data_IF_222435487288
#
_entry.id   IF_222435487288
#
_cell.length_a   1.000
_cell.length_b   1.000
_cell.length_c   1.000
_cell.angle_alpha   90.00
_cell.angle_beta   90.00
_cell.angle_gamma   90.00
#
_symmetry.space_group_name_H-M   'P 1'
#
loop_
_entity.id
_entity.type
_entity.pdbx_description
1 polymer ?
#
# COMPACT_ATOMS: atom_id res chain seq x y z
N UNK A 1 25.68 -25.55 -49.64
CA UNK A 1 24.67 -26.11 -48.62
C UNK A 1 24.18 -24.92 -47.82
N UNK A 2 22.11 -25.34 -48.00
CA UNK A 2 21.57 -24.45 -47.79
C UNK A 2 21.24 -23.09 -47.11
N UNK A 3 21.36 -21.79 -47.54
CA UNK A 3 20.86 -20.82 -46.49
C UNK A 3 19.28 -21.03 -45.72
N UNK A 4 19.53 -20.78 -44.60
CA UNK A 4 18.32 -21.04 -43.70
C UNK A 4 18.20 -19.53 -42.83
N UNK A 5 17.67 -18.67 -43.41
CA UNK A 5 16.90 -17.91 -42.31
C UNK A 5 15.64 -17.75 -41.94
N UNK A 6 15.57 -17.63 -40.50
CA UNK A 6 14.31 -17.61 -40.00
C UNK A 6 14.23 -16.62 -38.99
N UNK A 7 12.62 -16.38 -38.97
CA UNK A 7 12.11 -15.20 -38.73
C UNK A 7 12.74 -14.88 -37.60
N UNK A 8 12.47 -13.93 -37.01
CA UNK A 8 12.47 -12.90 -36.10
C UNK A 8 11.37 -12.95 -35.43
N UNK A 9 10.57 -13.97 -33.53
CA UNK A 9 9.66 -13.27 -32.96
C UNK A 9 9.64 -12.97 -32.20
N UNK A 10 8.77 -11.36 -32.10
CA UNK A 10 8.91 -10.87 -31.14
C UNK A 10 7.95 -11.76 -30.34
N UNK A 11 8.48 -12.10 -28.47
CA UNK A 11 8.08 -12.59 -27.95
C UNK A 11 7.79 -11.10 -27.01
N UNK A 12 6.78 -10.81 -26.89
CA UNK A 12 6.18 -9.66 -25.44
C UNK A 12 5.55 -10.13 -24.61
N UNK A 13 6.04 -9.90 -23.34
CA UNK A 13 5.35 -9.72 -22.17
C UNK A 13 5.34 -11.17 -21.52
N UNK A 14 6.15 -11.40 -20.12
CA UNK A 14 5.71 -11.45 -18.88
C UNK A 14 6.58 -11.15 -18.04
N UNK A 15 6.05 -9.55 -18.00
CA UNK A 15 6.96 -9.07 -16.61
C UNK A 15 5.96 -8.98 -15.26
N UNK A 16 6.94 -9.80 -14.73
CA UNK A 16 6.94 -10.53 -13.20
C UNK A 16 5.96 -9.30 -12.72
N UNK A 17 4.12 -9.51 -12.76
CA UNK A 17 3.45 -8.80 -11.46
C UNK A 17 4.18 -9.25 -10.60
N UNK A 18 4.60 -8.07 -10.04
CA UNK A 18 4.53 -8.07 -8.00
C UNK A 18 3.13 -8.26 -7.73
N UNK A 19 3.25 -9.59 -7.27
CA UNK A 19 1.71 -9.94 -6.48
C UNK A 19 1.89 -9.01 -5.37
N UNK A 20 1.18 -7.85 -4.86
CA UNK A 20 0.69 -7.60 -3.70
C UNK A 20 0.16 -8.27 -2.88
N UNK A 21 0.73 -9.07 -1.79
CA UNK A 21 0.18 -9.81 -1.08
C UNK A 21 -0.82 -9.36 -0.51
N UNK A 22 -2.27 -10.32 -0.75
CA UNK A 22 -2.80 -10.59 0.35
C UNK A 22 -2.25 -10.68 1.88
N UNK A 23 -2.19 -10.22 2.36
CA UNK A 23 -1.30 -10.42 4.02
C UNK A 23 -2.30 -11.36 4.03
N UNK A 24 -1.53 -12.51 3.73
CA UNK A 24 -1.46 -14.29 4.56
C UNK A 24 -1.80 -13.80 5.85
N UNK A 25 -2.69 -14.48 6.96
CA UNK A 25 -2.19 -14.71 8.04
C UNK A 25 -0.87 -15.29 8.21
N UNK A 26 0.19 -14.34 8.34
CA UNK A 26 1.08 -15.02 8.63
C UNK A 26 1.36 -15.94 9.55
N UNK A 27 1.43 -17.38 9.02
CA UNK A 27 1.95 -18.79 9.98
C UNK A 27 3.22 -18.40 10.38
N UNK A 28 2.91 -17.45 11.28
CA UNK A 28 4.11 -17.48 12.48
C UNK A 28 5.06 -18.46 12.53
N UNK A 29 6.44 -18.62 11.80
CA UNK A 29 7.17 -19.81 11.85
C UNK A 29 8.47 -19.76 12.50
N UNK A 30 7.97 -19.85 13.93
CA UNK A 30 9.20 -20.07 15.01
C UNK A 30 10.23 -20.87 14.34
N UNK A 31 11.07 -19.83 14.45
CA UNK A 31 12.70 -20.79 14.00
C UNK A 31 13.95 -20.17 14.88
N UNK A 32 14.74 -20.98 14.46
CA UNK A 32 15.97 -20.47 15.12
C UNK A 32 17.08 -20.46 14.12
N UNK A 33 18.21 -19.60 14.37
CA UNK A 33 19.34 -19.89 13.54
C UNK A 33 20.83 -19.26 14.09
N UNK A 34 21.82 -18.89 13.06
CA UNK A 34 22.13 -19.66 12.19
C UNK A 34 22.12 -20.91 12.54
N UNK A 35 21.90 -21.81 11.34
CA UNK A 35 22.43 -23.59 11.24
C UNK A 35 24.12 -23.71 11.96
N UNK A 36 24.19 -24.31 13.07
CA UNK A 36 25.64 -24.19 13.77
C UNK A 36 25.78 -25.67 14.22
N UNK A 37 26.70 -26.52 14.49
CA UNK A 37 27.06 -27.67 15.47
C UNK A 37 26.08 -27.21 16.68
N UNK A 38 25.46 -28.41 17.05
CA UNK A 38 24.75 -28.85 18.38
C UNK A 38 25.52 -29.81 19.15
N UNK A 39 25.28 -29.65 20.75
CA UNK A 39 26.08 -30.27 21.73
C UNK A 39 24.80 -30.69 22.44
N UNK A 40 25.38 -31.97 23.37
CA UNK A 40 24.34 -32.41 24.70
C UNK A 40 24.59 -32.37 25.93
N UNK A 41 24.23 -32.04 27.09
CA UNK A 41 24.08 -31.58 27.91
C UNK A 41 25.81 -32.44 28.72
N UNK A 42 25.38 -33.89 28.45
CA UNK A 42 26.98 -34.64 28.49
C UNK A 42 28.22 -34.21 27.82
N UNK A 43 28.29 -33.83 26.58
CA UNK A 43 29.13 -33.71 25.82
C UNK A 43 29.11 -31.80 25.12
N UNK A 44 29.36 -30.90 26.47
CA UNK A 44 29.61 -29.44 25.85
C UNK A 44 30.76 -29.09 24.90
N UNK A 45 30.54 -27.66 24.44
CA UNK A 45 31.32 -27.22 23.48
C UNK A 45 32.40 -27.10 24.00
N UNK A 46 33.87 -27.75 23.19
CA UNK A 46 34.72 -27.22 23.09
C UNK A 46 34.97 -25.53 22.90
N UNK A 47 34.20 -25.02 22.57
CA UNK A 47 34.33 -23.19 21.79
C UNK A 47 33.66 -22.95 22.72
N UNK A 48 32.98 -21.58 22.31
CA UNK A 48 32.38 -20.17 23.03
C UNK A 48 31.09 -20.05 22.16
N UNK A 49 30.39 -20.67 22.24
CA UNK A 49 29.14 -21.15 21.66
C UNK A 49 28.09 -20.81 22.38
N UNK A 50 26.73 -20.03 22.30
CA UNK A 50 25.24 -19.79 22.45
C UNK A 50 24.47 -21.25 22.35
N UNK A 51 23.68 -21.47 23.13
CA UNK A 51 21.81 -22.29 23.04
C UNK A 51 22.22 -23.33 22.32
N UNK A 52 22.75 -23.99 21.88
CA UNK A 52 23.56 -24.78 21.03
C UNK A 52 23.43 -26.64 21.84
N UNK A 53 23.16 -26.51 22.72
CA UNK A 53 22.70 -27.96 23.28
C UNK A 53 21.06 -28.53 23.62
N UNK A 54 21.00 -29.59 22.59
CA UNK A 54 19.92 -29.95 22.52
C UNK A 54 18.71 -30.44 23.68
N UNK A 55 19.36 -30.99 24.78
CA UNK A 55 19.24 -31.85 25.71
C UNK A 55 19.14 -31.39 27.49
N UNK A 56 19.22 -29.90 27.61
CA UNK A 56 19.32 -29.31 28.83
C UNK A 56 18.00 -29.54 29.40
N UNK A 57 18.48 -30.34 30.73
CA UNK A 57 17.43 -31.15 31.61
C UNK A 57 16.43 -30.19 32.51
N UNK A 58 16.97 -28.89 32.54
CA UNK A 58 16.17 -27.72 32.99
C UNK A 58 15.62 -26.95 32.17
N UNK A 59 15.61 -26.75 30.61
CA UNK A 59 15.70 -26.04 29.70
C UNK A 59 14.68 -26.73 28.77
N UNK A 60 15.73 -27.93 27.93
CA UNK A 60 15.26 -28.60 26.84
C UNK A 60 16.30 -28.18 25.46
N UNK A 61 15.56 -28.19 24.47
CA UNK A 61 16.43 -27.58 23.63
C UNK A 61 16.93 -25.90 23.46
N UNK A 62 17.94 -25.82 23.65
CA UNK A 62 18.37 -23.85 23.90
C UNK A 62 18.69 -23.27 23.11
N UNK A 63 18.19 -23.85 21.61
CA UNK A 63 18.09 -22.99 20.47
C UNK A 63 16.77 -22.67 20.43
N UNK A 64 15.91 -22.87 20.56
CA UNK A 64 14.27 -22.18 21.45
C UNK A 64 14.55 -21.63 22.56
N UNK A 65 15.24 -20.76 22.31
CA UNK A 65 15.87 -19.37 23.63
C UNK A 65 14.76 -18.36 24.19
N UNK A 66 14.14 -18.27 22.85
CA UNK A 66 13.13 -16.36 22.98
C UNK A 66 11.88 -17.24 23.33
N UNK A 67 10.85 -16.82 24.41
CA UNK A 67 9.76 -17.13 24.87
C UNK A 67 8.77 -15.83 24.85
N UNK A 68 7.44 -15.75 25.05
CA UNK A 68 6.66 -14.84 25.18
C UNK A 68 5.79 -15.61 26.47
N UNK A 69 5.37 -14.39 27.44
CA UNK A 69 4.21 -14.76 28.07
C UNK A 69 3.68 -13.52 28.08
N UNK A 70 2.18 -13.80 28.54
CA UNK A 70 1.21 -13.02 29.33
C UNK A 70 2.09 -12.05 30.63
N UNK A 71 2.09 -10.90 30.80
CA UNK A 71 3.15 -10.06 31.49
C UNK A 71 2.40 -10.67 33.28
N UNK A 72 1.38 -10.47 33.72
CA UNK A 72 -0.13 -10.69 34.23
C UNK A 72 -0.07 -12.22 34.75
N UNK A 73 0.48 -13.45 33.83
CA UNK A 73 0.42 -14.80 33.67
C UNK A 73 1.86 -15.45 34.60
N UNK A 74 1.35 -16.16 35.42
CA UNK A 74 3.01 -17.15 35.97
C UNK A 74 3.90 -17.24 35.43
N UNK A 75 5.02 -17.96 35.96
CA UNK A 75 6.16 -17.89 35.30
C UNK A 75 6.51 -18.79 34.43
N UNK A 76 5.42 -19.74 34.64
CA UNK A 76 5.48 -21.24 33.64
C UNK A 76 4.34 -21.66 32.63
N UNK A 77 3.88 -20.13 32.14
CA UNK A 77 3.69 -19.93 30.78
C UNK A 77 4.09 -19.41 29.42
N UNK A 78 5.53 -19.64 29.92
CA UNK A 78 6.00 -19.33 28.79
C UNK A 78 5.43 -20.47 27.71
N UNK A 79 5.65 -19.54 26.06
CA UNK A 79 5.32 -20.23 24.57
C UNK A 79 5.96 -19.77 23.70
N UNK A 80 6.67 -20.24 22.56
CA UNK A 80 7.14 -19.91 21.24
C UNK A 80 5.56 -19.16 20.44
N UNK A 81 4.72 -18.82 20.65
CA UNK A 81 3.86 -18.31 20.03
C UNK A 81 2.37 -17.71 21.08
N UNK A 82 1.85 -16.34 21.42
CA UNK A 82 0.90 -16.10 21.98
C UNK A 82 -0.32 -15.44 21.32
N UNK A 83 -1.77 -15.76 21.38
CA UNK A 83 -2.83 -14.90 21.06
C UNK A 83 -3.00 -13.77 22.01
N UNK A 84 -2.31 -12.73 21.60
CA UNK A 84 -2.65 -11.11 21.87
C UNK A 84 -3.59 -10.77 22.32
N UNK A 85 -4.12 -10.21 23.87
CA UNK A 85 -4.80 -8.87 23.66
C UNK A 85 -4.80 -7.54 23.65
N UNK A 86 -5.56 -6.75 23.19
CA UNK A 86 -5.37 -5.19 23.12
C UNK A 86 -4.63 -4.49 24.40
N UNK A 87 -4.32 -3.45 24.13
CA UNK A 87 -3.12 -2.83 25.11
C UNK A 87 -2.69 -3.37 26.47
N UNK A 88 -2.68 -4.95 25.83
CA UNK A 88 -2.02 -5.95 27.41
C UNK A 88 -0.44 -6.17 26.85
N UNK A 89 -0.09 -6.08 27.89
CA UNK A 89 1.54 -6.31 28.03
C UNK A 89 2.24 -7.59 28.05
N UNK A 90 3.33 -8.42 27.76
CA UNK A 90 3.74 -9.26 27.25
C UNK A 90 5.48 -9.40 27.47
N UNK A 91 5.68 -10.47 28.23
CA UNK A 91 6.93 -10.39 28.84
C UNK A 91 7.56 -11.23 27.99
N UNK A 92 9.09 -10.55 26.87
CA UNK A 92 9.62 -11.75 25.90
C UNK A 92 11.02 -11.77 26.65
N UNK A 93 11.14 -13.24 26.52
CA UNK A 93 12.20 -13.65 27.66
C UNK A 93 13.31 -14.52 26.80
N UNK A 94 14.64 -14.24 26.93
CA UNK A 94 16.29 -14.79 25.89
C UNK A 94 16.87 -15.65 27.18
N UNK A 95 16.63 -16.82 27.09
CA UNK A 95 17.66 -18.24 27.55
C UNK A 95 18.80 -17.64 27.20
N UNK A 96 19.98 -17.44 27.72
CA UNK A 96 21.74 -17.15 27.56
C UNK A 96 21.68 -18.52 28.20
N UNK A 97 22.87 -19.01 27.49
CA UNK A 97 24.39 -19.92 28.23
C UNK A 97 25.33 -20.21 26.58
N UNK A 98 26.40 -19.52 27.65
CA UNK A 98 27.42 -20.44 26.96
C UNK A 98 27.62 -21.55 26.82
N UNK A 99 27.84 -22.54 25.95
CA UNK A 99 27.66 -24.15 26.05
C UNK A 99 29.42 -24.14 26.03
N UNK A 100 30.60 -23.56 26.33
CA UNK A 100 31.94 -24.16 26.70
C UNK A 100 31.88 -24.82 27.90
N UNK A 101 32.30 -25.75 27.45
CA UNK A 101 32.75 -26.70 28.85
C UNK A 101 33.17 -25.87 30.32
N UNK A 102 32.76 -26.41 31.24
CA UNK A 102 33.18 -25.58 32.62
C UNK A 102 34.91 -25.68 32.95
N UNK A 103 35.58 -27.21 32.42
CA UNK A 103 36.96 -27.18 32.50
C UNK A 103 38.22 -26.57 31.87
N UNK A 104 37.38 -25.27 30.18
CA UNK A 104 38.19 -24.66 29.50
C UNK A 104 37.79 -23.45 30.50
N UNK A 105 37.76 -22.72 31.46
CA UNK A 105 37.41 -21.53 31.96
C UNK A 105 37.30 -20.64 30.28
N UNK A 106 36.69 -20.67 29.64
CA UNK A 106 36.54 -19.86 28.79
C UNK A 106 34.94 -18.91 28.93
N UNK A 107 35.36 -17.75 28.35
CA UNK A 107 34.84 -16.52 28.89
C UNK A 107 34.31 -15.46 27.41
N UNK A 108 33.06 -15.62 26.77
CA UNK A 108 32.62 -14.78 25.76
C UNK A 108 32.64 -13.57 26.42
N UNK A 109 33.21 -12.43 25.59
CA UNK A 109 33.35 -11.02 25.74
C UNK A 109 32.36 -10.42 24.97
N UNK A 110 32.09 -8.84 25.15
CA UNK A 110 31.57 -7.97 24.59
C UNK A 110 30.31 -8.47 24.28
N UNK A 111 29.48 -9.31 25.07
CA UNK A 111 28.39 -10.28 24.90
C UNK A 111 27.20 -9.41 25.16
N UNK A 112 26.09 -9.31 24.04
CA UNK A 112 25.05 -8.56 23.87
C UNK A 112 23.70 -9.37 24.08
N UNK A 113 22.72 -8.65 24.23
CA UNK A 113 21.50 -9.07 23.69
C UNK A 113 20.64 -8.17 23.01
N UNK A 114 19.65 -8.28 21.53
CA UNK A 114 19.13 -7.67 21.12
C UNK A 114 17.81 -8.26 21.02
N UNK A 115 16.72 -7.45 20.89
CA UNK A 115 15.28 -8.29 20.60
C UNK A 115 14.44 -7.23 19.09
N UNK A 116 14.74 -7.71 17.98
CA UNK A 116 14.29 -6.98 16.70
C UNK A 116 12.81 -7.34 16.70
N UNK A 117 11.83 -5.92 16.99
CA UNK A 117 10.48 -6.11 17.60
C UNK A 117 9.92 -5.71 16.18
N UNK A 118 8.96 -5.97 14.85
CA UNK A 118 7.92 -5.79 14.02
C UNK A 118 7.76 -4.61 14.04
N UNK A 119 7.93 -3.95 12.63
CA UNK A 119 7.49 -1.93 12.70
C UNK A 119 6.36 -1.88 12.05
N UNK A 120 5.95 -3.34 11.54
CA UNK A 120 4.90 -3.37 10.60
C UNK A 120 3.46 -3.33 11.15
N UNK A 121 1.81 -3.34 10.42
CA UNK A 121 0.87 -3.97 11.02
C UNK A 121 0.60 -5.01 10.17
N UNK A 122 0.46 -5.89 11.47
CA UNK A 122 -0.44 -7.26 11.00
C UNK A 122 -1.46 -8.00 11.68
N UNK A 123 -1.89 -9.40 11.61
CA UNK A 123 -2.78 -9.83 12.31
C UNK A 123 -1.56 -10.77 13.02
N UNK A 124 -0.49 -11.34 12.23
CA UNK A 124 0.50 -12.23 12.81
C UNK A 124 1.91 -11.39 12.55
N UNK A 125 2.70 -10.93 14.21
CA UNK A 125 3.88 -10.32 13.94
C UNK A 125 4.84 -11.12 14.74
N UNK A 126 6.28 -10.91 14.23
CA UNK A 126 7.35 -12.19 15.04
C UNK A 126 8.61 -10.92 15.54
N UNK A 127 9.24 -11.18 16.84
CA UNK A 127 10.27 -10.38 17.04
C UNK A 127 11.13 -11.61 17.08
N UNK A 128 12.62 -11.02 17.05
CA UNK A 128 13.55 -11.74 16.66
C UNK A 128 14.90 -11.26 17.96
N UNK A 129 14.98 -12.49 19.17
CA UNK A 129 15.77 -12.38 20.00
C UNK A 129 17.36 -12.99 19.03
N UNK A 130 18.44 -12.05 19.59
CA UNK A 130 19.72 -12.07 19.25
C UNK A 130 20.50 -12.32 20.60
N UNK A 131 21.70 -13.34 20.14
CA UNK A 131 22.58 -13.43 21.74
C UNK A 131 23.87 -13.12 20.78
N UNK A 132 24.90 -11.88 20.67
CA UNK A 132 26.37 -12.36 20.50
C UNK A 132 27.73 -12.08 21.11
N UNK A 133 28.93 -12.20 20.67
CA UNK A 133 29.94 -11.90 21.54
C UNK A 133 31.13 -11.91 20.53
N UNK A 134 31.81 -10.93 20.82
CA UNK A 134 32.95 -11.04 19.80
C UNK A 134 33.84 -11.87 19.40
N UNK A 135 34.15 -13.19 20.32
CA UNK A 135 34.55 -14.49 20.51
C UNK A 135 33.96 -15.61 20.50
N UNK A 136 32.73 -15.60 19.61
CA UNK A 136 31.83 -16.81 19.80
C UNK A 136 31.42 -17.49 18.44
N UNK A 137 31.37 -18.42 18.48
CA UNK A 137 30.86 -18.85 17.06
C UNK A 137 29.95 -19.93 17.22
N UNK A 138 28.96 -19.74 16.38
CA UNK A 138 28.82 -18.36 15.58
C UNK A 138 29.34 -17.30 16.39
N UNK A 139 29.16 -15.99 15.54
CA UNK A 139 29.89 -14.60 16.49
C UNK A 139 27.94 -14.32 17.17
N UNK A 140 26.84 -14.58 16.54
CA UNK A 140 25.32 -14.23 16.71
C UNK A 140 24.60 -15.55 16.44
N UNK A 141 24.01 -16.13 17.42
CA UNK A 141 22.71 -16.90 17.36
C UNK A 141 21.33 -16.23 17.47
N UNK A 142 20.31 -17.03 16.61
CA UNK A 142 19.17 -15.99 17.01
C UNK A 142 17.92 -16.81 16.64
N UNK A 143 16.65 -16.54 17.43
CA UNK A 143 15.27 -17.40 17.78
C UNK A 143 14.32 -16.33 17.13
N UNK A 144 12.71 -16.96 17.46
CA UNK A 144 12.26 -15.74 16.94
C UNK A 144 10.97 -16.40 17.82
N UNK A 145 9.88 -15.78 18.21
CA UNK A 145 8.60 -15.97 19.20
C UNK A 145 7.39 -15.37 18.52
N UNK A 146 6.36 -15.83 18.28
CA UNK A 146 5.39 -15.62 17.54
C UNK A 146 4.32 -14.35 18.24
N UNK A 147 3.46 -13.67 17.59
CA UNK A 147 1.98 -12.72 18.32
C UNK A 147 0.99 -12.99 17.61
N UNK A 148 -0.01 -13.16 17.84
CA UNK A 148 -1.53 -13.33 17.16
C UNK A 148 -2.20 -12.77 17.27
N UNK A 149 -3.13 -11.82 16.83
CA UNK A 149 -4.58 -11.70 16.72
C UNK A 149 -5.72 -11.70 15.72
N UNK A 150 -6.75 -11.79 15.87
CA UNK A 150 -7.63 -11.52 15.48
C UNK A 150 -7.95 -10.15 14.00
N UNK A 151 -7.10 -9.32 14.97
CA UNK A 151 -7.14 -7.66 14.46
C UNK A 151 -5.85 -7.73 13.83
N UNK A 152 -5.28 -6.34 12.66
CA UNK A 152 -3.91 -6.46 13.25
C UNK A 152 -3.24 -5.13 14.23
N UNK A 153 -2.31 -5.10 14.66
CA UNK A 153 -1.88 -4.86 15.97
C UNK A 153 -0.61 -4.31 15.26
N UNK A 154 -0.04 -3.61 16.35
CA UNK A 154 1.62 -3.23 16.21
C UNK A 154 2.33 -3.88 18.17
N UNK A 155 3.16 -4.33 17.95
CA UNK A 155 4.11 -4.14 19.51
C UNK A 155 5.14 -3.25 19.37
N UNK A 156 4.67 -2.67 20.59
CA UNK A 156 5.44 -1.84 21.71
C UNK A 156 6.38 -1.78 21.98
N UNK A 157 7.92 -1.78 22.79
CA UNK A 157 8.71 -1.99 23.62
C UNK A 157 7.95 -0.46 24.64
N UNK A 158 7.85 -1.76 25.66
CA UNK A 158 8.03 -0.27 27.44
C UNK A 158 9.43 -0.23 27.49
N UNK A 159 9.46 1.03 27.13
CA UNK A 159 10.88 1.65 27.83
C UNK A 159 11.29 1.93 29.35
N UNK A 160 12.83 1.05 29.68
CA UNK A 160 13.24 1.17 30.92
C UNK A 160 12.53 -0.32 31.31
N UNK A 161 12.03 -1.12 30.72
CA UNK A 161 11.47 -2.81 30.80
C UNK A 161 12.10 -3.58 31.55
N UNK A 162 13.36 -3.44 30.54
CA UNK A 162 14.53 -4.44 30.43
C UNK A 162 15.50 -4.91 31.51
N UNK A 163 15.57 -5.92 31.51
CA UNK A 163 16.31 -6.53 32.80
C UNK A 163 16.86 -8.06 33.06
N UNK A 164 18.20 -8.43 33.19
CA UNK A 164 18.88 -9.36 33.33
C UNK A 164 18.44 -10.21 34.57
N UNK A 165 18.33 -11.90 34.84
CA UNK A 165 18.84 -12.11 36.11
C UNK A 165 19.83 -13.52 35.95
N UNK A 166 20.77 -13.58 36.39
CA UNK A 166 21.38 -14.66 36.75
C UNK A 166 21.92 -14.87 38.06
N UNK A 167 22.23 -16.42 38.17
CA UNK A 167 22.41 -16.17 39.82
C UNK A 167 23.12 -15.22 40.67
N UNK A 168 24.07 -14.47 39.87
CA UNK A 168 24.39 -12.82 40.98
C UNK A 168 23.95 -11.91 40.62
N UNK A 169 22.90 -11.59 39.47
CA UNK A 169 22.26 -10.85 39.24
C UNK A 169 20.69 -11.19 39.70
N UNK A 170 20.08 -9.82 40.70
CA UNK A 170 18.77 -10.24 39.94
C UNK A 170 17.58 -8.93 39.70
N UNK A 171 17.53 -8.89 38.54
CA UNK A 171 16.52 -8.00 37.89
C UNK A 171 17.56 -6.71 37.81
N UNK A 172 18.60 -6.62 37.07
CA UNK A 172 19.14 -5.41 37.37
C UNK A 172 18.81 -5.20 35.97
N UNK A 173 18.21 -3.21 35.89
CA UNK A 173 18.08 -2.91 34.44
C UNK A 173 19.38 -3.24 33.44
N UNK A 174 18.67 -3.43 32.07
CA UNK A 174 19.40 -3.20 30.96
C UNK A 174 19.04 -1.58 30.40
N UNK A 175 20.18 -1.82 29.35
CA UNK A 175 19.35 -0.71 28.49
C UNK A 175 18.61 -0.92 27.90
N UNK A 176 17.80 0.61 27.29
CA UNK A 176 16.37 0.32 25.96
C UNK A 176 17.51 0.14 24.65
N UNK A 177 18.93 0.27 24.40
CA UNK A 177 19.45 0.18 23.11
C UNK A 177 19.18 -1.92 23.02
N UNK A 178 18.75 -2.56 23.84
CA UNK A 178 18.31 -3.88 23.54
C UNK A 178 17.45 -3.91 22.29
N UNK A 179 16.61 -2.83 21.97
CA UNK A 179 15.52 -2.95 20.71
C UNK A 179 16.06 -2.21 19.89
N UNK A 180 17.51 -2.45 19.62
CA UNK A 180 18.72 -1.20 18.67
C UNK A 180 19.48 -1.98 18.89
N UNK A 181 19.89 -1.71 16.88
CA UNK A 181 20.79 -2.46 16.25
C UNK A 181 22.11 -2.97 16.91
N UNK A 182 22.49 -2.35 18.11
CA UNK A 182 23.75 -2.29 19.07
C UNK A 182 23.70 -3.30 20.30
N UNK A 183 21.94 -3.70 20.61
CA UNK A 183 21.51 -4.58 21.58
C UNK A 183 21.98 -3.76 23.05
N UNK A 184 21.85 -4.14 23.71
CA UNK A 184 22.39 -3.93 25.45
C UNK A 184 23.07 -5.10 25.78
N UNK A 185 24.77 -4.20 26.19
CA UNK A 185 25.91 -5.22 27.26
C UNK A 185 25.19 -6.27 28.04
N UNK A 186 25.55 -7.61 28.33
CA UNK A 186 24.74 -7.86 29.57
C UNK A 186 26.06 -9.02 29.85
N UNK A 187 26.11 -9.56 31.08
CA UNK A 187 27.25 -10.36 31.88
C UNK A 187 26.79 -10.89 33.03
N UNK A 188 27.66 -12.34 33.40
CA UNK A 188 27.18 -13.03 34.66
C UNK A 188 27.06 -12.46 35.61
N UNK A 189 28.36 -11.34 36.20
CA UNK A 189 28.15 -11.05 37.99
C UNK A 189 28.20 -9.34 37.22
N UNK A 190 28.49 -9.05 36.24
CA UNK A 190 27.61 -7.40 36.31
C UNK A 190 27.37 -7.03 35.10
N UNK A 191 27.26 -5.91 34.24
CA UNK A 191 27.12 -5.36 33.05
C UNK A 191 28.22 -4.97 32.08
N UNK A 192 29.35 -5.99 31.87
CA UNK A 192 30.55 -5.80 31.35
C UNK A 192 30.33 -7.00 30.39
N UNK A 193 30.22 -7.30 29.22
CA UNK A 193 30.16 -7.94 28.30
C UNK A 193 30.67 -9.57 28.50
N UNK A 194 30.87 -10.02 29.80
CA UNK A 194 31.32 -10.99 30.07
C UNK A 194 30.36 -12.55 30.55
N UNK A 195 30.50 -13.56 29.26
CA UNK A 195 29.43 -14.63 30.21
C UNK A 195 30.65 -15.84 29.97
N UNK A 196 30.96 -16.10 31.59
CA UNK A 196 31.68 -17.46 31.35
C UNK A 196 30.68 -18.85 30.89
N UNK A 197 31.87 -19.99 30.29
CA UNK A 197 31.31 -20.86 29.95
C UNK A 197 30.48 -21.89 30.91
N UNK A 198 29.38 -22.72 31.04
CA UNK A 198 28.89 -23.42 32.24
C UNK A 198 27.36 -22.99 32.10
N UNK A 199 26.40 -24.26 32.80
CA UNK A 199 25.26 -23.56 32.93
C UNK A 199 25.18 -23.02 34.05
N UNK A 200 25.92 -22.95 34.95
CA UNK A 200 26.23 -22.44 36.53
C UNK A 200 26.07 -20.84 36.13
N UNK A 201 26.72 -20.35 35.01
CA UNK A 201 27.06 -18.77 34.35
C UNK A 201 25.57 -18.79 33.45
N UNK A 202 24.20 -19.32 32.92
CA UNK A 202 22.97 -18.99 32.53
C UNK A 202 22.62 -17.87 33.29
N UNK A 203 21.58 -17.78 32.38
CA UNK A 203 20.43 -16.38 32.83
C UNK A 203 19.57 -16.09 31.62
N UNK A 204 18.74 -15.32 32.08
CA UNK A 204 17.47 -14.51 31.66
C UNK A 204 17.63 -12.91 31.61
N UNK A 205 17.86 -12.82 30.20
CA UNK A 205 16.71 -11.66 29.86
C UNK A 205 15.22 -11.29 29.68
N UNK A 206 14.91 -10.39 30.06
CA UNK A 206 13.57 -10.05 30.11
C UNK A 206 13.39 -8.50 29.44
N UNK A 207 12.24 -8.12 28.42
CA UNK A 207 11.64 -6.85 28.05
C UNK A 207 10.08 -7.22 27.89
N UNK A 208 9.58 -5.93 28.27
CA UNK A 208 7.94 -5.90 27.97
C UNK A 208 7.71 -4.94 26.66
N UNK A 209 6.83 -5.91 26.43
CA UNK A 209 6.20 -5.45 25.30
C UNK A 209 4.68 -5.25 25.20
N UNK A 210 4.02 -3.85 25.02
CA UNK A 210 2.84 -3.78 24.62
C UNK A 210 2.32 -4.27 23.46
N UNK A 211 0.97 -5.13 23.54
CA UNK A 211 0.17 -5.16 22.03
C UNK A 211 -1.11 -3.75 21.65
N UNK A 212 -0.56 -3.07 20.24
CA UNK A 212 -1.62 -2.08 20.14
C UNK A 212 -2.24 -2.30 19.18
N UNK A 213 -3.46 -2.54 19.35
CA UNK A 213 -4.87 -2.78 17.84
C UNK A 213 -5.04 -1.67 17.24
N UNK A 214 -4.71 -1.88 15.99
CA UNK A 214 -4.65 -1.09 14.86
C UNK A 214 -5.97 -1.03 14.17
N UNK A 215 -6.94 0.18 13.51
CA UNK A 215 -7.86 0.10 13.66
C UNK A 215 -8.24 -0.76 12.02
N UNK A 216 -8.74 -1.46 11.72
CA UNK A 216 -9.09 -2.68 11.03
C UNK A 216 -9.81 -1.11 9.49
N UNK A 217 -8.99 -1.30 8.44
CA UNK A 217 -8.99 -0.21 7.39
C UNK A 217 -10.26 -1.01 6.55
N UNK A 218 -11.20 -0.68 6.48
CA UNK A 218 -12.51 -1.12 5.90
C UNK A 218 -12.61 -0.30 4.54
N UNK A 219 -12.30 -1.45 3.37
CA UNK A 219 -12.41 -0.96 2.03
C UNK A 219 -13.56 0.09 2.25
N UNK A 220 -13.72 1.67 1.61
CA UNK A 220 -14.68 2.05 1.09
C UNK A 220 -14.53 2.63 -0.60
N UNK A 221 -15.37 2.39 -1.24
CA UNK A 221 -15.51 2.99 -2.70
C UNK A 221 -16.93 3.28 -3.20
N UNK A 222 -16.94 4.85 -3.93
CA UNK A 222 -18.32 5.51 -4.59
C UNK A 222 -18.24 6.02 -5.23
N UNK A 223 -19.66 5.89 -6.51
CA UNK A 223 -19.31 7.35 -7.53
C UNK A 223 -19.80 8.39 -6.80
N UNK A 224 -18.95 9.53 -6.78
CA UNK A 224 -19.30 10.89 -5.67
C UNK A 224 -20.34 11.76 -6.28
N UNK A 225 -19.98 11.57 -7.82
CA UNK A 225 -20.56 12.83 -8.80
C UNK A 225 -20.71 12.06 -10.09
N UNK A 226 -21.65 12.27 -11.24
CA UNK A 226 -21.44 12.14 -12.58
C UNK A 226 -22.20 13.87 -13.35
N UNK A 227 -21.26 14.34 -13.56
CA UNK A 227 -21.31 15.90 -14.09
C UNK A 227 -21.60 15.30 -15.35
N UNK A 228 -22.36 16.00 -16.11
CA UNK A 228 -22.86 15.73 -17.40
C UNK A 228 -22.87 17.42 -18.00
N UNK A 229 -21.95 17.57 -19.23
CA UNK A 229 -22.36 19.12 -20.10
C UNK A 229 -22.75 18.67 -21.62
N UNK A 230 -23.56 19.72 -21.56
CA UNK A 230 -24.65 19.60 -22.86
C UNK A 230 -23.99 20.39 -23.58
N UNK A 231 -24.21 20.41 -25.36
CA UNK A 231 -23.25 20.67 -26.44
C UNK A 231 -24.25 21.03 -27.65
N UNK A 232 -23.96 21.73 -28.23
CA UNK A 232 -24.55 21.69 -30.15
C UNK A 232 -24.65 20.41 -30.70
N UNK A 233 -25.46 19.76 -31.64
CA UNK A 233 -26.02 18.77 -31.93
C UNK A 233 -25.64 17.42 -31.12
N UNK A 234 -26.76 17.63 -29.96
CA UNK A 234 -26.92 16.40 -29.25
C UNK A 234 -25.80 16.11 -28.33
N UNK A 235 -24.50 16.65 -28.21
CA UNK A 235 -23.28 16.42 -27.93
C UNK A 235 -23.11 16.52 -26.50
N UNK A 236 -23.01 15.30 -25.69
CA UNK A 236 -22.59 15.17 -24.00
C UNK A 236 -21.09 14.93 -23.81
N UNK A 237 -20.36 15.47 -22.68
CA UNK A 237 -19.30 14.88 -22.34
C UNK A 237 -19.97 14.90 -20.70
N UNK A 238 -19.04 13.78 -20.27
CA UNK A 238 -19.44 13.13 -18.85
C UNK A 238 -18.01 12.75 -18.36
N UNK A 239 -18.04 13.49 -16.93
CA UNK A 239 -16.96 13.49 -16.02
C UNK A 239 -17.08 12.57 -14.84
N UNK A 240 -16.81 11.94 -14.36
CA UNK A 240 -16.88 11.22 -13.40
C UNK A 240 -16.04 11.29 -12.26
N UNK A 241 -16.64 12.20 -10.93
CA UNK A 241 -15.78 12.16 -9.44
C UNK A 241 -16.26 11.05 -8.72
N UNK A 242 -14.95 9.97 -8.31
CA UNK A 242 -15.21 9.20 -7.16
C UNK A 242 -14.18 8.97 -5.59
N UNK A 243 -14.77 8.37 -4.74
CA UNK A 243 -13.70 8.46 -3.93
C UNK A 243 -13.34 7.03 -3.50
N UNK A 244 -12.06 6.83 -2.92
CA UNK A 244 -11.57 5.47 -2.43
C UNK A 244 -10.46 5.61 -1.38
N UNK A 245 -11.00 4.39 -0.62
CA UNK A 245 -9.98 4.40 1.08
C UNK A 245 -9.79 2.98 1.46
N UNK A 246 -8.97 2.79 2.37
CA UNK A 246 -8.69 1.35 2.91
C UNK A 246 -8.56 0.60 1.66
N UNK A 247 -7.61 0.92 0.88
CA UNK A 247 -7.34 -0.24 -0.46
C UNK A 247 -7.83 -0.20 -1.18
N UNK A 248 -8.80 0.29 -1.65
CA UNK A 248 -9.67 -0.06 -2.80
C UNK A 248 -9.03 1.21 -3.93
N UNK A 249 -8.67 0.20 -5.40
CA UNK A 249 -8.93 1.08 -6.41
C UNK A 249 -9.68 0.90 -7.93
N UNK A 250 -9.59 2.35 -7.91
CA UNK A 250 -10.51 2.31 -9.68
C UNK A 250 -9.89 1.40 -10.76
N UNK A 251 -10.93 0.39 -11.28
CA UNK A 251 -10.00 -0.07 -12.52
C UNK A 251 -10.79 0.75 -14.11
N UNK A 252 -11.96 1.26 -13.82
CA UNK A 252 -12.85 1.46 -15.03
C UNK A 252 -14.27 1.38 -15.08
N UNK A 253 -14.76 2.56 -15.78
CA UNK A 253 -16.22 2.57 -15.71
C UNK A 253 -16.79 2.30 -16.85
N UNK A 254 -18.21 2.24 -17.15
CA UNK A 254 -18.91 1.66 -18.27
C UNK A 254 -19.95 3.04 -18.11
N UNK A 255 -19.80 3.41 -19.46
CA UNK A 255 -20.77 4.57 -19.72
C UNK A 255 -22.31 3.93 -20.35
N UNK A 256 -23.76 3.88 -19.61
CA UNK A 256 -24.46 3.43 -20.84
C UNK A 256 -25.18 4.74 -21.16
N UNK A 257 -25.25 5.11 -22.30
CA UNK A 257 -26.23 6.45 -22.51
C UNK A 257 -27.83 6.65 -22.40
N UNK A 258 -27.93 5.49 -22.68
CA UNK A 258 -29.64 6.02 -22.37
C UNK A 258 -30.65 5.77 -23.70
N UNK A 259 -29.89 5.14 -24.42
CA UNK A 259 -30.33 5.40 -25.96
C UNK A 259 -29.73 3.71 -26.98
N UNK A 260 -29.40 2.51 -25.85
CA UNK A 260 -28.94 1.41 -26.05
C UNK A 260 -26.94 1.00 -26.40
N UNK A 261 -26.17 2.54 -26.55
CA UNK A 261 -25.07 2.66 -26.48
C UNK A 261 -24.38 2.39 -25.41
N UNK A 262 -23.17 2.40 -24.85
CA UNK A 262 -22.11 1.97 -24.03
C UNK A 262 -20.89 2.33 -24.31
N UNK A 263 -20.06 2.75 -23.27
CA UNK A 263 -18.69 3.25 -23.75
C UNK A 263 -17.88 2.64 -22.46
N UNK A 264 -17.15 1.33 -22.46
CA UNK A 264 -16.25 1.09 -21.35
C UNK A 264 -14.53 1.94 -21.59
N UNK A 265 -14.14 2.49 -20.63
CA UNK A 265 -12.96 3.20 -20.42
C UNK A 265 -12.38 2.99 -19.49
N UNK A 266 -10.72 3.33 -19.11
CA UNK A 266 -10.38 3.61 -17.66
C UNK A 266 -9.78 4.79 -17.57
N UNK A 267 -10.85 5.32 -18.21
CA UNK A 267 -10.69 7.43 -17.84
C UNK A 267 -11.89 7.60 -17.08
N UNK A 268 -11.70 8.80 -16.69
CA UNK A 268 -12.77 9.29 -15.55
C UNK A 268 -14.43 9.90 -16.59
N UNK A 269 -13.98 10.04 -18.14
CA UNK A 269 -14.65 11.10 -18.78
C UNK A 269 -14.75 10.03 -19.99
N UNK A 270 -15.67 10.08 -20.85
CA UNK A 270 -16.53 10.06 -21.72
C UNK A 270 -17.34 10.78 -22.72
N UNK A 271 -17.55 10.84 -23.90
CA UNK A 271 -18.16 11.54 -24.70
C UNK A 271 -19.38 10.89 -25.53
N UNK A 272 -20.36 11.42 -26.23
CA UNK A 272 -21.63 10.57 -26.50
C UNK A 272 -22.50 11.62 -27.56
N UNK A 273 -23.08 11.12 -28.69
CA UNK A 273 -24.03 12.47 -29.36
C UNK A 273 -25.09 11.58 -29.64
N UNK A 274 -26.11 11.90 -29.69
CA UNK A 274 -27.83 11.25 -29.33
C UNK A 274 -27.90 11.45 -30.95
N UNK A 275 -28.88 10.73 -31.84
CA UNK A 275 -29.16 10.43 -33.16
C UNK A 275 -30.98 11.08 -33.04
N UNK A 276 -31.18 11.45 -31.88
CA UNK A 276 -32.41 12.38 -31.83
C UNK A 276 -32.98 13.04 -30.33
N UNK A 277 -33.71 13.77 -31.00
CA UNK A 277 -34.20 14.41 -29.44
C UNK A 277 -35.28 13.49 -28.78
N UNK A 278 -34.98 13.91 -27.25
CA UNK A 278 -35.54 13.08 -26.13
C UNK A 278 -34.65 13.06 -25.03
N UNK A 279 -35.30 12.14 -23.64
CA UNK A 279 -34.76 12.57 -22.12
C UNK A 279 -33.93 10.88 -22.51
N UNK A 280 -32.75 11.01 -21.81
CA UNK A 280 -32.12 10.03 -21.67
C UNK A 280 -31.14 10.10 -20.35
N UNK A 281 -31.43 8.56 -19.78
CA UNK A 281 -30.83 8.72 -18.48
C UNK A 281 -29.32 7.99 -18.99
N UNK A 282 -28.16 8.72 -18.12
CA UNK A 282 -26.46 8.14 -18.63
C UNK A 282 -26.73 7.42 -17.36
N UNK A 283 -25.97 6.48 -17.43
CA UNK A 283 -25.66 5.68 -16.06
C UNK A 283 -24.45 4.93 -16.22
N UNK A 284 -23.53 5.35 -14.92
CA UNK A 284 -21.77 4.99 -15.30
C UNK A 284 -21.61 3.86 -13.98
N UNK A 285 -21.15 3.01 -14.31
CA UNK A 285 -20.86 1.65 -13.31
C UNK A 285 -19.07 1.69 -13.32
N UNK A 286 -18.42 2.16 -12.43
CA UNK A 286 -17.40 2.32 -11.78
C UNK A 286 -17.51 0.65 -11.55
N UNK A 287 -16.21 0.13 -11.39
CA UNK A 287 -15.69 -1.06 -10.84
C UNK A 287 -14.23 -0.67 -10.38
N UNK A 288 -14.12 -0.94 -8.98
CA UNK A 288 -12.96 -1.15 -7.96
C UNK A 288 -12.69 -2.23 -7.76
N UNK A 289 -11.07 -2.36 -7.74
CA UNK A 289 -10.52 -3.70 -6.82
C UNK A 289 -10.28 -3.36 -5.84
N UNK A 290 -10.83 -4.34 -4.73
CA UNK A 290 -10.83 -4.26 -3.70
C UNK A 290 -10.06 -5.83 -2.87
N UNK A 291 -8.85 -5.91 -2.36
CA UNK A 291 -8.13 -6.98 -2.32
C UNK A 291 -8.27 -8.24 -3.35
N UNK A 292 -8.21 -7.88 -4.99
CA UNK A 292 -8.27 -8.81 -5.39
C UNK A 292 -9.67 -9.32 -6.12
N UNK A 293 -10.72 -8.64 -4.94
CA UNK A 293 -11.94 -8.65 -5.46
C UNK A 293 -12.73 -7.60 -6.34
N UNK A 294 -13.40 -7.98 -7.57
CA UNK A 294 -14.25 -6.48 -8.08
C UNK A 294 -15.64 -6.03 -7.41
N UNK A 295 -15.53 -4.81 -7.20
CA UNK A 295 -16.87 -4.10 -6.51
C UNK A 295 -17.14 -3.11 -7.59
N UNK A 296 -18.64 -2.70 -7.47
CA UNK A 296 -19.25 -1.82 -8.26
C UNK A 296 -19.67 -0.76 -7.35
N UNK A 297 -19.78 0.06 -7.83
CA UNK A 297 -20.37 1.91 -7.45
C UNK A 297 -21.32 2.36 -8.55
N UNK A 298 -22.32 3.07 -8.94
CA UNK A 298 -23.34 3.60 -9.71
C UNK A 298 -23.63 4.81 -9.59
N UNK A 299 -23.73 5.75 -10.55
CA UNK A 299 -24.05 7.50 -10.59
C UNK A 299 -24.63 7.04 -11.46
N UNK A 300 -25.67 8.11 -11.83
CA UNK A 300 -27.15 8.48 -12.52
C UNK A 300 -27.11 10.03 -12.72
N UNK A 301 -27.32 10.26 -14.31
CA UNK A 301 -27.85 11.98 -14.30
C UNK A 301 -28.68 11.47 -15.95
N UNK A 302 -29.82 12.47 -15.77
CA UNK A 302 -30.23 12.67 -17.15
C UNK A 302 -30.40 13.87 -18.05
N UNK A 303 -30.85 13.98 -19.05
CA UNK A 303 -30.33 14.93 -20.02
C UNK A 303 -31.23 15.08 -21.18
N UNK A 304 -31.82 16.05 -21.58
CA UNK A 304 -33.02 16.00 -22.53
C UNK A 304 -32.63 17.46 -23.91
N UNK A 305 -33.06 16.61 -24.59
CA UNK A 305 -32.61 17.47 -26.44
C UNK A 305 -34.13 17.79 -26.45
N UNK A 306 -34.28 18.81 -27.00
CA UNK A 306 -35.77 19.42 -27.77
C UNK A 306 -35.47 20.19 -29.42
N UNK A 307 -35.71 20.00 -30.51
CA UNK A 307 -35.45 20.61 -31.71
C UNK A 307 -36.52 22.05 -31.71
N UNK A 308 -36.30 23.35 -31.47
CA UNK A 308 -36.93 24.07 -31.10
C UNK A 308 -38.18 24.37 -32.37
N UNK A 309 -39.56 24.50 -31.83
CA UNK A 309 -40.34 24.85 -33.15
C UNK A 309 -39.63 25.03 -34.21
N UNK A 310 -39.76 24.86 -35.32
CA UNK A 310 -39.25 25.56 -36.91
C UNK A 310 -40.80 26.62 -37.07
N UNK A 311 -40.75 28.18 -36.58
CA UNK A 311 -41.85 28.78 -37.21
C UNK A 311 -41.48 28.73 -39.20
N UNK A 312 -42.71 28.39 -39.70
CA UNK A 312 -42.74 28.63 -40.80
C UNK A 312 -42.09 30.01 -41.10
N UNK A 313 -41.64 30.19 -42.99
CA UNK A 313 -41.56 31.49 -43.73
C UNK A 313 -42.55 32.04 -43.44
N UNK A 314 -42.74 33.29 -42.87
CA UNK A 314 -43.99 34.22 -42.97
C UNK A 314 -43.55 34.23 -44.22
N UNK A 315 -44.53 33.90 -45.42
CA UNK A 315 -44.64 34.39 -46.74
C UNK A 315 -45.23 35.67 -46.74
N UNK A 316 -44.51 36.88 -47.38
CA UNK A 316 -44.64 37.72 -47.18
C UNK A 316 -46.42 38.07 -48.06
N UNK A 317 -47.10 38.84 -47.87
CA UNK A 317 -48.37 39.05 -48.30
C UNK A 317 -48.75 39.20 -49.61
N UNK A 318 -49.17 38.46 -50.30
CA UNK A 318 -48.99 38.73 -52.01
C UNK A 318 -48.85 40.76 -52.63
N UNK A 319 -48.27 41.56 -52.53
CA UNK A 319 -48.43 42.36 -52.92
C UNK A 319 -49.48 42.83 -53.88
N UNK A 320 -50.58 43.43 -53.40
CA UNK A 320 -51.31 44.38 -54.41
C UNK A 320 -50.85 44.81 -55.04
N UNK A 321 -50.55 44.63 -56.58
CA UNK A 321 -50.29 45.98 -57.41
C UNK A 321 -50.75 47.39 -57.19
N UNK A 322 -49.81 47.99 -57.32
CA UNK A 322 -50.81 49.71 -57.27
C UNK A 322 -51.58 50.07 -58.57
N UNK A 323 -52.67 49.81 -58.46
CA UNK A 323 -53.71 50.54 -59.48
C UNK A 323 -53.59 51.69 -59.95
N UNK A 324 -52.63 51.91 -61.08
CA UNK A 324 -52.04 53.33 -61.47
C UNK A 324 -53.05 53.67 -63.34
N UNK A 325 -54.43 53.71 -62.78
CA UNK A 325 -55.57 54.55 -63.86
C UNK A 325 -54.45 54.81 -64.83
N UNK A 326 -55.58 54.96 -65.80
CA UNK A 326 -55.00 55.27 -67.79
C UNK A 326 -54.73 56.66 -67.74
N UNK A 327 -53.11 57.17 -68.22
CA UNK A 327 -52.94 58.78 -68.09
C UNK A 327 -51.49 58.34 -68.62
N UNK A 328 -51.20 58.37 -70.27
CA UNK A 328 -50.14 59.14 -70.77
C UNK A 328 -48.77 59.72 -70.68
N UNK A 329 -47.84 58.79 -71.28
CA UNK A 329 -46.39 59.71 -71.36
C UNK A 329 -45.55 60.41 -70.91
N UNK A 330 -43.97 59.35 -70.83
CA UNK A 330 -43.15 59.99 -71.05
C UNK A 330 -41.97 58.66 -71.31
N UNK A 331 -41.75 58.48 -72.88
CA UNK A 331 -40.65 57.64 -73.03
C UNK A 331 -39.46 58.31 -72.34
N UNK A 332 -38.10 57.35 -71.65
CA UNK A 332 -36.91 57.36 -71.67
C UNK A 332 -36.99 56.18 -70.87
N UNK A 333 -36.20 55.45 -71.81
CA UNK A 333 -34.85 54.71 -72.07
C UNK A 333 -34.22 54.77 -71.53
N UNK A 334 -33.32 53.52 -70.29
CA UNK A 334 -32.02 53.04 -70.89
C UNK A 334 -31.72 51.09 -70.15
N UNK A 335 -31.52 50.80 -71.45
CA UNK A 335 -30.87 49.67 -71.36
C UNK A 335 -29.21 49.73 -71.17
N UNK A 336 -29.00 48.68 -70.29
CA UNK A 336 -27.58 47.67 -69.98
C UNK A 336 -26.83 48.84 -68.79
N UNK A 337 -25.66 48.24 -68.13
CA UNK A 337 -24.63 47.05 -68.18
C UNK A 337 -24.92 46.15 -67.31
N UNK A 338 -24.35 45.17 -66.52
CA UNK A 338 -23.63 44.80 -65.37
C UNK A 338 -22.55 45.40 -64.47
N UNK A 339 -22.21 44.91 -63.39
CA UNK A 339 -21.85 44.31 -62.42
C UNK A 339 -20.15 45.49 -62.96
N UNK A 340 -20.12 46.09 -61.53
CA UNK A 340 -18.61 46.18 -61.01
C UNK A 340 -18.40 46.01 -59.00
N UNK A 341 -17.98 45.43 -58.73
CA UNK A 341 -17.46 45.29 -57.59
C UNK A 341 -16.36 46.41 -57.26
N UNK A 342 -16.01 46.75 -55.92
CA UNK A 342 -14.79 47.62 -55.68
C UNK A 342 -15.01 48.85 -55.25
N UNK A 343 -14.38 49.39 -54.53
CA UNK A 343 -13.82 50.81 -54.22
C UNK A 343 -14.55 51.76 -53.14
N UNK A 344 -14.98 51.63 -51.85
CA UNK A 344 -15.18 52.74 -50.97
C UNK A 344 -14.68 52.27 -49.83
N UNK A 345 -13.16 51.70 -49.62
CA UNK A 345 -12.48 52.19 -48.00
C UNK A 345 -11.08 52.02 -48.43
N UNK A 346 -10.71 53.32 -48.98
CA UNK A 346 -9.21 54.11 -49.09
C UNK A 346 -9.74 55.34 -49.08
N UNK A 347 -10.30 55.94 -47.60
CA UNK A 347 -10.17 57.76 -47.38
C UNK A 347 -10.28 57.64 -46.14
N UNK A 348 -9.16 57.10 -45.24
CA UNK A 348 -8.41 57.96 -43.92
C UNK A 348 -6.86 57.87 -44.34
N UNK A 349 -7.27 59.32 -44.86
CA UNK A 349 -6.02 59.51 -44.98
C UNK A 349 -5.54 60.32 -43.25
N UNK A 350 -4.53 59.81 -42.58
CA UNK A 350 -2.89 59.90 -43.22
C UNK A 350 -2.18 60.61 -42.21
N UNK A 351 -0.86 61.11 -42.22
CA UNK A 351 0.32 61.16 -41.43
C UNK A 351 0.98 60.49 -40.35
N UNK A 352 1.90 59.90 -40.63
CA UNK A 352 3.46 60.37 -39.99
C UNK A 352 4.93 59.46 -40.79
N UNK A 353 5.20 60.33 -42.02
CA UNK A 353 6.73 60.92 -41.81
C UNK A 353 7.78 59.66 -41.33
N UNK A 354 8.85 59.68 -42.65
CA UNK A 354 10.35 59.53 -42.73
C UNK A 354 11.08 59.03 -42.40
N UNK A 355 11.73 57.79 -43.04
CA UNK A 355 13.00 57.75 -43.48
C UNK A 355 13.80 57.91 -41.98
N UNK A 356 15.13 56.62 -41.72
CA UNK A 356 16.02 56.33 -42.19
C UNK A 356 15.77 54.59 -42.10
#
# INVERSE_FOLDING_TARGET
MRIFRSKQNKLIAFGLTIAVALVSAGTVLAGWGPIRPTFTWANPATYITFNSITDNPFFGDERAFLMTRDASAGTNTYTDSIDIENNKEYIVQIYFHNNARSDLNLVAQNTRVRVDLPTNTNTGLEAIGFISADNANPGTVHDTVGFTNDKPFKLQYVPGSAYIRTNLLNDVALSDSIVTSSGALIGYSALNGQVPGCAGFSGWVNIKVKAIEQPTVVPAYACTLLDVKTSAGRKVDATITYSTSGGATFKNVTFNWGDGNTTLTTNTTASHTYGADGNYTINATLKFDVGGTEQTAVCSKSVTFTTPPVTPPVTPPAGKLPDTGPGSTAAALFVGVSAFAGIFHYLWSGRTHRNF
#
